data_IF_865968310368
#
_entry.id   IF_865968310368
#
_cell.length_a   1.000
_cell.length_b   1.000
_cell.length_c   1.000
_cell.angle_alpha   90.00
_cell.angle_beta   90.00
_cell.angle_gamma   90.00
#
_symmetry.space_group_name_H-M   'P 1'
#
loop_
_entity.id
_entity.type
_entity.pdbx_description
1 polymer ?
#
# COMPACT_ATOMS: atom_id res chain seq x y z
N UNK A 1 -33.70 5.00 -44.85
CA UNK A 1 -34.72 4.86 -43.42
C UNK A 1 -33.15 5.28 -42.62
N UNK A 2 -33.31 6.76 -42.49
CA UNK A 2 -32.66 6.92 -41.35
C UNK A 2 -32.94 6.91 -39.80
N UNK A 3 -33.24 5.95 -39.30
CA UNK A 3 -34.08 6.28 -37.79
C UNK A 3 -33.22 7.03 -37.02
N UNK A 4 -33.92 8.30 -37.13
CA UNK A 4 -33.33 9.53 -36.39
C UNK A 4 -33.29 8.88 -34.91
N UNK A 5 -32.13 8.34 -34.74
CA UNK A 5 -32.03 8.26 -33.12
C UNK A 5 -31.43 9.49 -32.17
N UNK A 6 -32.45 10.27 -31.60
CA UNK A 6 -32.56 11.34 -30.90
C UNK A 6 -31.88 10.51 -29.27
N UNK A 7 -30.06 10.61 -29.68
CA UNK A 7 -30.19 10.39 -28.51
C UNK A 7 -30.29 11.35 -27.21
N UNK A 8 -31.70 11.21 -26.45
CA UNK A 8 -32.05 11.95 -25.13
C UNK A 8 -31.03 12.79 -24.38
N UNK A 9 -30.90 13.76 -24.18
CA UNK A 9 -30.06 14.69 -23.55
C UNK A 9 -30.23 14.27 -21.91
N UNK A 10 -29.25 13.18 -21.08
CA UNK A 10 -29.61 12.99 -20.35
C UNK A 10 -29.21 13.92 -19.03
N UNK A 11 -30.06 14.20 -17.77
CA UNK A 11 -30.33 15.08 -16.77
C UNK A 11 -28.54 15.65 -16.30
N UNK A 12 -28.82 16.42 -15.97
CA UNK A 12 -27.72 17.50 -15.33
C UNK A 12 -27.18 16.44 -14.11
N UNK A 13 -25.80 16.15 -13.80
CA UNK A 13 -25.21 15.42 -12.66
C UNK A 13 -25.66 16.11 -11.17
N UNK A 14 -26.22 15.20 -10.15
CA UNK A 14 -27.15 15.36 -9.39
C UNK A 14 -25.95 15.48 -8.23
N UNK A 15 -25.80 15.63 -7.04
CA UNK A 15 -24.90 16.63 -6.13
C UNK A 15 -24.66 14.86 -5.48
N UNK A 16 -25.37 14.19 -5.35
CA UNK A 16 -24.93 12.86 -5.48
C UNK A 16 -24.15 12.38 -5.91
N UNK A 17 -23.95 12.24 -7.40
CA UNK A 17 -23.18 12.09 -8.33
C UNK A 17 -21.58 12.48 -8.28
N UNK A 18 -22.21 13.74 -7.94
CA UNK A 18 -20.71 15.08 -8.01
C UNK A 18 -19.75 13.60 -6.94
N UNK A 19 -20.71 13.44 -5.72
CA UNK A 19 -20.10 13.49 -4.53
C UNK A 19 -19.39 12.12 -5.05
N UNK A 20 -20.06 11.02 -5.28
CA UNK A 20 -19.61 9.47 -5.76
C UNK A 20 -18.37 9.90 -6.62
N UNK A 21 -18.16 10.71 -7.71
CA UNK A 21 -17.34 11.11 -8.86
C UNK A 21 -15.87 11.37 -7.91
N UNK A 22 -16.03 12.49 -6.76
CA UNK A 22 -14.95 12.63 -6.24
C UNK A 22 -14.47 12.24 -5.15
N UNK A 23 -15.76 11.03 -4.31
CA UNK A 23 -14.73 9.73 -3.38
C UNK A 23 -13.99 9.16 -4.57
N UNK A 24 -14.52 8.47 -5.72
CA UNK A 24 -13.70 7.77 -7.03
C UNK A 24 -12.42 8.16 -6.81
N UNK A 25 -11.93 9.68 -7.65
CA UNK A 25 -10.66 10.09 -7.71
C UNK A 25 -9.81 9.99 -6.14
N UNK A 26 -10.51 9.78 -5.00
CA UNK A 26 -9.65 9.60 -3.79
C UNK A 26 -9.41 10.95 -3.00
N UNK A 27 -10.46 11.83 -3.03
CA UNK A 27 -10.43 13.35 -3.12
C UNK A 27 -9.38 13.70 -2.84
N UNK A 28 -8.65 13.86 -4.39
CA UNK A 28 -7.68 14.32 -4.66
C UNK A 28 -8.13 15.40 -6.08
N UNK A 29 -6.98 16.53 -6.80
CA UNK A 29 -7.44 17.59 -7.45
C UNK A 29 -6.40 16.59 -8.76
N UNK A 30 -7.05 16.02 -9.46
CA UNK A 30 -6.70 15.42 -10.71
C UNK A 30 -5.43 16.27 -11.39
N UNK A 31 -5.88 18.07 -11.55
CA UNK A 31 -4.47 18.40 -12.22
C UNK A 31 -3.16 18.96 -11.07
N UNK A 32 -3.30 18.91 -9.94
CA UNK A 32 -2.24 19.71 -9.39
C UNK A 32 -1.70 18.14 -8.47
N UNK A 33 -2.31 16.96 -8.11
CA UNK A 33 -2.58 16.39 -6.54
C UNK A 33 -2.78 16.45 -5.73
N UNK A 34 -3.19 17.62 -5.11
CA UNK A 34 -3.37 17.64 -4.05
C UNK A 34 -4.59 16.95 -3.46
N UNK A 35 -4.59 16.81 -1.90
CA UNK A 35 -5.46 16.21 -1.26
C UNK A 35 -6.44 17.67 -0.45
N UNK A 36 -7.75 17.03 -1.29
CA UNK A 36 -8.64 18.41 -0.79
C UNK A 36 -9.84 17.77 0.22
N UNK A 37 -10.55 18.55 1.00
CA UNK A 37 -11.59 17.82 1.51
C UNK A 37 -12.83 18.06 -0.06
N UNK A 38 -14.23 16.79 0.42
CA UNK A 38 -14.87 16.41 -0.57
C UNK A 38 -15.85 17.99 -0.82
N UNK A 39 -16.09 18.76 0.03
CA UNK A 39 -16.68 19.88 -0.24
C UNK A 39 -16.22 20.93 -1.04
N UNK A 40 -14.31 20.99 -0.95
CA UNK A 40 -13.85 22.37 -1.99
C UNK A 40 -13.49 21.71 -3.08
N UNK A 41 -13.44 19.98 -3.33
CA UNK A 41 -13.42 19.54 -4.76
C UNK A 41 -14.27 19.94 -5.40
N UNK A 42 -13.85 20.40 -7.01
CA UNK A 42 -15.36 20.37 -8.03
C UNK A 42 -15.50 20.11 -9.35
N UNK A 43 -16.07 19.57 -9.84
CA UNK A 43 -16.64 18.53 -11.09
C UNK A 43 -16.19 19.72 -11.82
N UNK A 44 -15.25 19.44 -13.02
CA UNK A 44 -15.30 20.55 -14.14
C UNK A 44 -15.51 19.23 -15.61
N UNK A 45 -16.76 20.30 -16.52
CA UNK A 45 -16.46 19.78 -18.00
C UNK A 45 -15.35 20.13 -18.37
N UNK A 46 -15.01 19.41 -19.04
CA UNK A 46 -13.19 20.03 -20.01
C UNK A 46 -14.37 20.80 -21.53
N UNK A 47 -15.47 20.13 -22.08
CA UNK A 47 -15.74 20.43 -23.12
C UNK A 47 -17.58 21.19 -22.45
N UNK A 48 -17.68 22.77 -22.07
CA UNK A 48 -18.92 23.19 -21.72
C UNK A 48 -20.17 22.83 -22.27
N UNK A 49 -21.14 22.18 -21.51
CA UNK A 49 -22.02 21.36 -21.22
C UNK A 49 -23.21 22.53 -22.35
N UNK A 50 -22.84 23.86 -22.16
CA UNK A 50 -23.78 24.62 -23.36
C UNK A 50 -23.27 24.62 -24.81
N UNK A 51 -22.36 23.85 -24.78
CA UNK A 51 -21.99 24.14 -26.42
C UNK A 51 -22.33 22.30 -27.00
N UNK A 52 -23.14 21.63 -26.49
CA UNK A 52 -23.40 20.36 -26.92
C UNK A 52 -24.57 20.70 -28.16
N UNK A 53 -24.52 19.97 -28.97
CA UNK A 53 -25.53 19.94 -30.31
C UNK A 53 -26.57 18.73 -30.11
N UNK A 54 -26.87 18.47 -28.89
CA UNK A 54 -27.53 17.07 -28.64
C UNK A 54 -26.94 15.65 -28.95
N UNK A 55 -26.18 15.46 -30.08
CA UNK A 55 -25.51 14.62 -30.30
C UNK A 55 -24.92 14.12 -29.41
N UNK A 56 -24.05 14.16 -28.97
CA UNK A 56 -23.66 13.62 -27.82
C UNK A 56 -23.79 14.07 -26.30
N UNK A 57 -23.27 13.17 -25.39
CA UNK A 57 -23.27 13.12 -23.58
C UNK A 57 -21.94 13.61 -23.59
N UNK A 58 -22.18 15.05 -23.05
CA UNK A 58 -21.23 15.63 -22.34
C UNK A 58 -20.84 15.22 -21.21
N UNK A 59 -21.52 14.46 -20.39
CA UNK A 59 -21.25 14.03 -18.98
C UNK A 59 -20.65 12.65 -19.60
N UNK A 60 -19.12 12.45 -19.70
CA UNK A 60 -18.59 11.13 -20.13
C UNK A 60 -17.63 11.08 -19.20
N UNK A 61 -16.90 9.99 -18.78
CA UNK A 61 -15.93 9.78 -17.95
C UNK A 61 -15.24 11.10 -18.40
N UNK A 62 -14.47 10.52 -19.77
CA UNK A 62 -13.35 11.55 -20.65
C UNK A 62 -13.71 13.02 -20.35
N UNK A 63 -15.17 13.67 -20.15
CA UNK A 63 -15.16 14.99 -20.54
C UNK A 63 -15.35 15.60 -19.01
N UNK A 64 -15.52 14.85 -17.91
CA UNK A 64 -15.49 15.13 -16.50
C UNK A 64 -13.88 14.87 -15.85
N UNK A 65 -13.56 16.12 -15.06
CA UNK A 65 -12.50 16.03 -14.26
C UNK A 65 -12.62 16.86 -13.06
N UNK A 66 -11.88 16.33 -11.88
CA UNK A 66 -12.19 16.87 -10.71
C UNK A 66 -10.67 17.67 -10.29
N UNK A 67 -11.50 18.40 -10.08
CA UNK A 67 -10.45 19.95 -9.85
C UNK A 67 -10.19 20.62 -8.14
N UNK A 68 -9.37 21.19 -7.24
CA UNK A 68 -9.70 21.37 -6.53
C UNK A 68 -9.91 23.23 -6.78
N UNK A 69 -10.28 23.95 -6.11
CA UNK A 69 -11.09 25.82 -6.58
C UNK A 69 -10.33 26.16 -7.11
N UNK A 70 -8.84 26.69 -7.08
CA UNK A 70 -8.00 27.38 -7.82
C UNK A 70 -7.95 26.78 -9.09
N UNK A 71 -7.78 25.25 -9.24
CA UNK A 71 -7.30 24.61 -10.84
C UNK A 71 -8.43 24.82 -11.32
N UNK A 72 -9.85 24.80 -10.79
CA UNK A 72 -11.25 25.04 -11.15
C UNK A 72 -11.41 26.32 -11.96
N UNK A 73 -10.99 27.21 -11.44
CA UNK A 73 -11.40 28.46 -11.69
C UNK A 73 -10.22 28.99 -12.86
N UNK A 74 -8.33 28.37 -13.10
CA UNK A 74 -7.69 28.46 -13.97
C UNK A 74 -8.24 28.11 -15.32
N UNK A 75 -9.25 26.65 -15.28
CA UNK A 75 -9.65 26.00 -16.12
C UNK A 75 -10.85 26.69 -16.98
N UNK A 76 -11.86 26.86 -16.13
CA UNK A 76 -12.73 27.51 -16.74
C UNK A 76 -12.25 29.30 -17.28
N UNK A 77 -11.26 29.71 -16.46
CA UNK A 77 -10.99 30.96 -17.36
C UNK A 77 -9.75 30.69 -18.65
N UNK A 78 -9.66 29.38 -19.09
CA UNK A 78 -9.09 28.60 -20.17
C UNK A 78 -7.76 28.95 -20.67
N UNK A 79 -6.94 29.39 -18.55
CA UNK A 79 -5.51 29.44 -18.27
C UNK A 79 -4.88 28.08 -18.53
N UNK A 80 -5.59 27.12 -18.24
CA UNK A 80 -5.10 25.41 -18.12
C UNK A 80 -5.67 25.34 -19.96
N UNK A 81 -4.88 24.63 -20.60
CA UNK A 81 -5.18 24.00 -22.32
C UNK A 81 -6.36 22.93 -22.19
N UNK A 82 -7.56 22.96 -23.01
CA UNK A 82 -8.65 22.04 -22.77
C UNK A 82 -7.92 20.97 -22.99
N UNK A 83 -6.57 20.65 -24.20
CA UNK A 83 -5.73 19.08 -24.40
C UNK A 83 -5.15 18.50 -23.20
N UNK A 84 -4.48 19.90 -22.28
CA UNK A 84 -4.04 19.18 -21.06
C UNK A 84 -4.98 18.45 -20.02
N UNK A 85 -6.12 18.95 -19.95
CA UNK A 85 -7.49 18.42 -19.12
C UNK A 85 -7.65 17.01 -19.04
N UNK A 86 -7.80 16.61 -20.75
CA UNK A 86 -8.48 15.44 -21.87
C UNK A 86 -6.92 14.81 -21.74
N UNK A 87 -5.78 14.93 -21.44
CA UNK A 87 -4.49 14.18 -21.55
C UNK A 87 -4.38 13.39 -19.99
N UNK A 88 -5.22 14.10 -19.02
CA UNK A 88 -5.42 13.87 -17.94
C UNK A 88 -6.25 12.49 -17.63
N UNK A 89 -7.61 13.28 -18.37
CA UNK A 89 -8.76 11.91 -18.25
C UNK A 89 -8.66 11.07 -18.64
N UNK A 90 -7.49 11.09 -20.31
CA UNK A 90 -7.67 9.87 -21.11
C UNK A 90 -6.37 8.71 -20.37
N UNK A 91 -5.40 9.35 -20.01
CA UNK A 91 -4.63 8.57 -19.28
C UNK A 91 -4.96 7.96 -17.62
N UNK A 92 -5.96 8.62 -17.54
CA UNK A 92 -7.09 7.69 -16.16
C UNK A 92 -6.66 6.04 -16.22
N UNK A 93 -6.39 5.44 -15.18
CA UNK A 93 -6.17 4.30 -15.14
C UNK A 93 -7.60 3.45 -15.12
N UNK A 94 -7.64 1.98 -16.03
CA UNK A 94 -9.20 1.86 -16.58
C UNK A 94 -9.95 0.90 -15.11
N UNK A 95 -9.40 1.08 -14.04
CA UNK A 95 -10.67 0.53 -13.41
C UNK A 95 -11.18 1.69 -12.80
N UNK A 96 -10.62 3.00 -12.78
CA UNK A 96 -11.09 4.43 -12.49
C UNK A 96 -12.42 5.07 -13.43
N UNK A 97 -11.92 4.42 -14.67
CA UNK A 97 -13.11 4.72 -16.03
C UNK A 97 -14.13 4.05 -15.87
N UNK A 98 -14.09 2.85 -15.64
CA UNK A 98 -15.01 1.57 -15.20
C UNK A 98 -15.77 2.17 -14.37
N UNK A 99 -15.68 2.68 -12.98
CA UNK A 99 -16.04 3.04 -12.01
C UNK A 99 -16.87 4.29 -12.02
N UNK A 100 -15.68 5.28 -13.03
CA UNK A 100 -16.86 6.88 -13.57
C UNK A 100 -18.11 6.47 -13.90
N UNK A 101 -17.87 5.76 -15.38
CA UNK A 101 -18.81 5.17 -16.28
C UNK A 101 -20.23 4.32 -15.64
N UNK A 102 -19.72 3.06 -14.56
CA UNK A 102 -21.27 2.95 -13.33
C UNK A 102 -21.57 4.29 -12.44
N UNK A 103 -20.91 5.18 -12.25
CA UNK A 103 -21.54 5.98 -11.38
C UNK A 103 -22.48 6.77 -12.66
N UNK A 104 -21.91 7.30 -13.39
CA UNK A 104 -22.80 8.19 -14.44
C UNK A 104 -24.05 7.31 -15.37
N UNK A 105 -23.68 5.79 -15.64
CA UNK A 105 -24.86 4.89 -15.90
C UNK A 105 -26.05 4.93 -15.26
N UNK A 106 -25.93 4.99 -14.08
CA UNK A 106 -27.69 5.27 -13.17
C UNK A 106 -28.06 6.30 -13.54
N UNK A 107 -28.06 7.13 -14.55
CA UNK A 107 -28.83 7.85 -14.88
C UNK A 107 -30.44 8.00 -15.28
N UNK A 108 -31.26 8.56 -15.21
CA UNK A 108 -32.63 8.42 -15.74
C UNK A 108 -32.42 9.46 -17.08
N UNK A 109 -32.49 8.66 -18.36
CA UNK A 109 -32.86 8.77 -19.74
C UNK A 109 -34.02 9.97 -19.20
N UNK A 110 -33.71 11.10 -19.78
CA UNK A 110 -34.89 11.97 -19.79
C UNK A 110 -35.30 11.74 -21.21
N UNK A 111 -36.42 11.19 -21.55
CA UNK A 111 -36.81 11.00 -23.14
C UNK A 111 -38.01 12.41 -23.34
N UNK A 112 -37.97 13.11 -24.45
CA UNK A 112 -39.03 14.50 -24.43
C UNK A 112 -40.04 14.23 -24.89
N UNK A 113 -40.32 12.76 -25.06
CA UNK A 113 -41.80 12.24 -25.44
C UNK A 113 -42.70 12.26 -24.38
N UNK A 114 -42.96 13.15 -23.51
CA UNK A 114 -43.74 13.47 -22.67
C UNK A 114 -44.20 14.63 -22.89
N UNK A 115 -44.67 15.10 -24.34
CA UNK A 115 -45.23 16.24 -24.64
C UNK A 115 -46.53 15.96 -24.14
N UNK A 116 -47.30 15.88 -22.61
CA UNK A 116 -48.27 15.16 -22.55
C UNK A 116 -48.62 16.98 -22.42
N UNK A 117 -49.43 17.61 -23.16
CA UNK A 117 -50.28 18.53 -23.35
C UNK A 117 -50.82 18.84 -21.82
N UNK A 118 -49.55 19.87 -21.12
CA UNK A 118 -50.40 20.95 -20.43
C UNK A 118 -51.00 22.28 -21.16
N UNK A 119 -52.28 21.55 -21.43
CA UNK A 119 -53.58 22.08 -21.40
C UNK A 119 -53.13 23.07 -20.23
N UNK A 120 -53.50 24.52 -19.99
CA UNK A 120 -54.01 25.58 -19.62
C UNK A 120 -54.94 25.93 -18.58
N UNK A 121 -53.66 25.48 -17.41
CA UNK A 121 -53.95 26.24 -16.02
C UNK A 121 -53.45 27.63 -15.96
N UNK A 122 -54.07 28.00 -15.93
CA UNK A 122 -53.72 29.69 -15.50
C UNK A 122 -53.36 30.28 -14.57
N UNK A 123 -52.48 31.13 -14.39
CA UNK A 123 -51.51 31.88 -13.36
C UNK A 123 -52.54 32.69 -12.74
N UNK A 124 -52.66 32.42 -11.60
CA UNK A 124 -53.08 33.09 -10.40
C UNK A 124 -52.69 34.23 -10.26
N UNK A 125 -53.68 35.63 -10.75
CA UNK A 125 -53.63 37.11 -10.34
C UNK A 125 -53.14 37.50 -8.91
N UNK A 126 -52.44 37.56 -8.37
CA UNK A 126 -52.10 38.21 -7.08
C UNK A 126 -53.01 39.48 -7.39
N UNK A 127 -54.06 39.48 -6.58
CA UNK A 127 -55.06 40.16 -6.10
C UNK A 127 -55.13 40.14 -4.65
N UNK A 128 -54.42 41.46 -3.83
CA UNK A 128 -54.47 41.79 -2.86
C UNK A 128 -55.93 41.16 -1.89
N UNK A 129 -55.39 40.66 -0.39
CA UNK A 129 -56.32 40.27 0.77
C UNK A 129 -57.92 40.82 0.93
N UNK A 130 -58.47 40.08 2.11
CA UNK A 130 -58.60 39.78 3.35
C UNK A 130 -58.91 38.37 3.77
N UNK A 131 -58.32 38.02 4.84
CA UNK A 131 -59.26 37.04 5.93
C UNK A 131 -59.95 36.24 6.43
N UNK A 132 -59.65 35.50 7.22
CA UNK A 132 -60.75 34.35 7.98
C UNK A 132 -60.09 32.94 8.03
N UNK A 133 -59.43 32.15 8.64
CA UNK A 133 -60.65 31.25 9.13
C UNK A 133 -60.74 30.21 8.50
N UNK A 134 -59.98 29.07 8.69
CA UNK A 134 -60.05 27.42 9.11
C UNK A 134 -58.91 26.16 8.86
N UNK A 135 -59.11 25.73 10.04
CA UNK A 135 -57.69 24.61 10.93
C UNK A 135 -58.77 23.17 9.76
N UNK A 136 -57.76 22.82 9.45
CA UNK A 136 -57.95 21.30 8.69
C UNK A 136 -56.44 20.27 8.99
N UNK A 137 -56.03 19.88 9.95
CA UNK A 137 -55.24 18.86 10.25
C UNK A 137 -55.22 17.21 9.39
N UNK A 138 -54.44 17.48 8.58
CA UNK A 138 -53.98 16.54 7.75
C UNK A 138 -52.77 15.34 8.77
N UNK A 139 -53.45 14.26 9.03
CA UNK A 139 -52.28 13.06 9.56
C UNK A 139 -51.15 12.69 8.33
N UNK A 140 -49.78 12.94 8.75
CA UNK A 140 -48.78 11.94 8.78
C UNK A 140 -49.35 10.26 9.23
N UNK A 141 -49.05 9.68 8.17
CA UNK A 141 -48.93 8.36 8.35
C UNK A 141 -47.58 7.84 8.14
N UNK A 142 -46.65 7.74 8.78
CA UNK A 142 -45.86 6.88 8.86
C UNK A 142 -45.77 5.24 8.96
N UNK A 143 -45.37 4.58 7.76
CA UNK A 143 -45.50 3.08 7.70
C UNK A 143 -44.02 2.63 7.81
N UNK A 144 -43.78 1.92 9.01
CA UNK A 144 -42.07 1.43 9.47
C UNK A 144 -42.96 -0.19 8.94
N UNK A 145 -41.68 -0.58 8.52
CA UNK A 145 -41.70 -2.00 7.82
C UNK A 145 -40.05 -2.17 9.04
N UNK A 146 -40.20 -2.94 9.36
CA UNK A 146 -39.47 -4.19 10.11
C UNK A 146 -39.07 -5.24 9.31
N UNK A 147 -37.65 -5.20 9.34
CA UNK A 147 -37.37 -6.76 8.17
C UNK A 147 -36.69 -6.64 9.56
N UNK A 148 -36.94 -8.68 9.70
CA UNK A 148 -35.98 -9.20 10.43
C UNK A 148 -35.57 -10.15 9.83
N UNK A 149 -34.38 -10.44 9.81
CA UNK A 149 -33.85 -11.57 9.57
C UNK A 149 -32.55 -12.06 9.97
N UNK A 150 -31.78 -12.69 11.29
CA UNK A 150 -30.84 -13.17 11.42
C UNK A 150 -30.40 -14.09 10.78
N UNK A 151 -28.88 -14.04 10.36
CA UNK A 151 -28.48 -15.30 9.93
C UNK A 151 -26.55 -14.98 10.94
N UNK A 152 -26.33 -15.98 11.40
CA UNK A 152 -25.17 -16.11 12.55
C UNK A 152 -24.38 -16.17 11.60
N UNK A 153 -23.18 -15.20 11.75
CA UNK A 153 -21.62 -15.47 11.40
C UNK A 153 -20.42 -15.97 12.27
N UNK A 154 -20.40 -16.92 12.47
CA UNK A 154 -19.19 -17.72 13.65
C UNK A 154 -18.36 -17.48 12.92
N UNK A 155 -17.41 -16.46 14.11
CA UNK A 155 -15.87 -15.93 13.40
C UNK A 155 -14.97 -16.31 12.83
N UNK A 156 -14.39 -15.68 11.85
CA UNK A 156 -13.13 -15.86 11.03
C UNK A 156 -11.84 -15.64 11.76
N UNK A 157 -11.48 -15.07 13.37
CA UNK A 157 -10.96 -14.54 13.35
C UNK A 157 -9.67 -15.71 14.23
N UNK A 158 -10.06 -16.99 13.79
CA UNK A 158 -8.64 -18.02 14.31
C UNK A 158 -7.58 -17.85 13.18
N UNK A 159 -7.83 -17.68 11.69
CA UNK A 159 -6.64 -18.11 11.41
C UNK A 159 -5.48 -17.43 11.03
N UNK A 160 -5.50 -16.55 11.31
CA UNK A 160 -4.35 -14.93 10.99
C UNK A 160 -3.45 -15.76 12.38
N UNK A 161 -3.73 -16.09 13.43
CA UNK A 161 -3.09 -16.06 14.24
C UNK A 161 -2.62 -17.83 14.50
N UNK A 162 -3.41 -18.59 13.70
CA UNK A 162 -3.20 -20.07 13.66
C UNK A 162 -1.52 -19.86 12.42
N UNK A 163 -1.46 -19.05 11.49
CA UNK A 163 -0.57 -19.08 10.50
C UNK A 163 0.99 -18.66 11.12
N UNK A 164 0.77 -17.70 12.53
CA UNK A 164 2.18 -16.98 12.97
C UNK A 164 2.47 -18.67 13.92
N UNK A 165 1.65 -19.42 14.96
CA UNK A 165 2.27 -20.25 15.42
C UNK A 165 2.69 -21.35 14.60
N UNK A 166 2.01 -21.68 13.61
CA UNK A 166 2.79 -22.55 12.54
C UNK A 166 4.00 -22.48 12.60
N UNK A 167 3.99 -21.10 11.54
CA UNK A 167 5.64 -20.54 10.93
C UNK A 167 6.87 -20.51 12.28
N UNK A 168 6.22 -19.81 13.18
CA UNK A 168 7.00 -19.91 14.71
C UNK A 168 7.70 -21.52 15.24
N UNK A 169 6.84 -22.72 15.05
CA UNK A 169 6.94 -23.30 15.10
C UNK A 169 7.70 -24.15 14.36
N UNK A 170 7.76 -23.94 12.57
CA UNK A 170 8.18 -24.45 11.91
C UNK A 170 9.81 -24.08 11.94
N UNK A 171 10.12 -22.83 12.00
CA UNK A 171 11.47 -22.10 12.62
C UNK A 171 12.37 -22.73 13.62
N UNK A 172 11.08 -23.13 14.63
CA UNK A 172 11.76 -24.04 16.11
C UNK A 172 12.16 -24.78 15.37
N UNK A 173 12.05 -25.97 14.81
CA UNK A 173 11.70 -27.20 14.51
C UNK A 173 13.10 -27.20 13.65
N UNK A 174 13.09 -26.27 12.81
CA UNK A 174 14.56 -25.89 11.75
C UNK A 174 16.00 -25.63 12.38
N UNK A 175 15.80 -24.80 13.38
CA UNK A 175 16.58 -24.28 14.28
C UNK A 175 17.27 -25.43 15.40
N UNK A 176 16.51 -26.33 15.97
CA UNK A 176 16.78 -27.59 16.70
C UNK A 176 16.93 -28.57 16.09
N UNK A 177 16.71 -28.84 14.64
CA UNK A 177 16.96 -29.97 13.79
C UNK A 177 18.37 -29.46 13.35
N UNK A 178 18.71 -28.83 12.77
CA UNK A 178 20.15 -28.16 12.26
C UNK A 178 20.68 -27.14 13.34
N UNK A 179 20.78 -26.60 14.84
CA UNK A 179 21.80 -26.87 15.44
C UNK A 179 22.24 -28.06 16.19
N UNK A 180 21.12 -29.17 16.07
CA UNK A 180 21.42 -30.58 16.81
C UNK A 180 22.66 -31.14 15.89
N UNK A 181 22.48 -31.35 14.45
CA UNK A 181 23.16 -31.45 13.55
C UNK A 181 24.93 -30.65 13.59
N UNK A 182 24.78 -29.17 13.63
CA UNK A 182 25.67 -28.48 13.84
C UNK A 182 26.28 -29.03 15.28
N UNK A 183 26.08 -28.96 16.52
CA UNK A 183 26.60 -29.56 17.50
C UNK A 183 27.14 -30.73 17.24
N UNK A 184 26.14 -31.31 16.99
CA UNK A 184 26.71 -33.32 17.23
C UNK A 184 27.95 -33.59 15.94
N UNK A 185 28.03 -33.14 15.18
CA UNK A 185 29.06 -33.20 13.85
C UNK A 185 30.12 -32.74 14.56
N UNK A 186 29.91 -31.08 14.63
CA UNK A 186 31.11 -30.36 15.09
C UNK A 186 31.98 -30.48 16.09
N UNK A 187 31.26 -30.97 17.88
CA UNK A 187 31.36 -30.73 18.16
C UNK A 187 32.63 -32.05 19.16
N UNK A 188 32.64 -33.30 18.54
CA UNK A 188 33.69 -33.84 18.61
C UNK A 188 35.28 -33.82 17.88
N UNK A 189 34.63 -32.95 16.23
CA UNK A 189 36.05 -33.04 15.99
C UNK A 189 36.86 -31.67 15.98
N UNK A 190 36.18 -30.78 17.38
CA UNK A 190 37.01 -29.76 17.51
C UNK A 190 37.57 -30.36 19.05
N UNK A 191 36.53 -31.31 19.41
CA UNK A 191 37.34 -32.02 20.88
C UNK A 191 38.77 -32.68 20.42
N UNK A 192 38.60 -33.35 19.03
CA UNK A 192 39.63 -34.34 18.76
C UNK A 192 40.80 -33.19 18.40
N UNK A 193 40.49 -32.01 18.00
CA UNK A 193 41.62 -31.53 17.32
C UNK A 193 42.83 -30.05 18.51
N UNK A 194 41.80 -30.08 20.02
CA UNK A 194 42.16 -29.63 21.16
C UNK A 194 42.85 -30.51 21.96
N UNK A 195 43.99 -31.77 21.24
CA UNK A 195 44.87 -32.72 22.43
C UNK A 195 46.36 -31.68 21.96
N UNK A 196 46.54 -30.79 23.31
CA UNK A 196 47.60 -30.35 23.45
C UNK A 196 48.95 -30.80 23.00
N UNK A 197 49.31 -32.04 23.07
CA UNK A 197 49.80 -32.97 22.76
C UNK A 197 50.64 -33.06 21.74
N UNK A 198 49.60 -33.27 20.43
CA UNK A 198 50.37 -33.10 19.28
C UNK A 198 50.86 -31.70 18.58
N UNK A 199 52.01 -31.80 18.87
CA UNK A 199 52.81 -30.36 18.59
C UNK A 199 53.27 -29.96 16.97
N UNK A 200 52.54 -30.86 15.77
CA UNK A 200 52.42 -30.55 14.76
C UNK A 200 51.03 -30.24 14.12
N UNK A 201 50.68 -28.63 14.84
CA UNK A 201 49.29 -28.44 14.40
C UNK A 201 49.92 -27.66 12.71
N UNK A 202 49.77 -28.77 11.68
CA UNK A 202 50.37 -28.85 10.61
C UNK A 202 49.84 -27.44 9.98
N UNK A 203 50.13 -26.32 8.65
CA UNK A 203 49.82 -25.62 8.10
C UNK A 203 48.51 -26.16 7.41
N UNK A 204 48.28 -27.05 6.82
CA UNK A 204 47.07 -27.62 6.29
C UNK A 204 45.76 -28.01 7.34
N UNK A 205 45.72 -27.70 9.10
CA UNK A 205 45.00 -27.73 9.67
C UNK A 205 44.18 -26.46 9.64
N UNK A 206 45.41 -25.57 9.56
CA UNK A 206 44.68 -24.30 9.75
C UNK A 206 44.36 -23.61 8.90
N UNK A 207 44.63 -24.54 7.57
CA UNK A 207 44.00 -23.44 5.87
C UNK A 207 42.68 -24.55 6.15
N UNK A 208 42.34 -25.93 6.37
CA UNK A 208 41.13 -26.46 6.76
C UNK A 208 40.33 -25.55 7.81
N UNK A 209 41.00 -25.17 9.16
CA UNK A 209 39.78 -24.49 9.74
C UNK A 209 39.39 -22.70 8.87
N UNK A 210 40.16 -22.14 8.87
CA UNK A 210 39.72 -20.65 7.65
C UNK A 210 38.86 -21.46 6.62
N UNK A 211 38.75 -22.57 5.64
CA UNK A 211 37.89 -22.82 4.93
C UNK A 211 36.66 -23.31 5.37
N UNK A 212 36.50 -23.68 6.21
CA UNK A 212 35.11 -24.53 6.96
C UNK A 212 34.59 -23.08 7.48
N UNK A 213 35.16 -21.94 8.19
CA UNK A 213 34.88 -20.91 8.62
C UNK A 213 34.18 -20.20 8.01
N UNK A 214 34.75 -20.01 6.48
CA UNK A 214 34.11 -18.77 5.61
C UNK A 214 33.28 -19.74 4.79
N UNK A 215 33.29 -21.17 4.48
CA UNK A 215 31.97 -21.57 4.52
C UNK A 215 30.72 -21.58 4.98
N UNK A 216 30.93 -21.89 6.52
CA UNK A 216 30.03 -21.58 7.55
C UNK A 216 29.48 -20.17 7.41
N UNK A 217 30.69 -19.20 7.63
CA UNK A 217 29.73 -17.55 6.98
C UNK A 217 29.47 -17.06 5.90
N UNK A 218 29.84 -17.68 4.79
CA UNK A 218 29.01 -17.55 3.69
C UNK A 218 27.15 -18.32 3.65
N UNK A 219 27.40 -19.80 3.86
CA UNK A 219 26.38 -19.93 4.02
C UNK A 219 25.09 -19.19 4.78
N UNK A 220 25.54 -19.02 6.10
CA UNK A 220 24.99 -17.92 6.94
C UNK A 220 24.34 -16.68 6.10
N UNK A 221 25.05 -16.15 5.72
CA UNK A 221 24.84 -15.24 4.52
C UNK A 221 23.40 -15.14 3.48
N UNK A 222 24.01 -16.55 2.63
CA UNK A 222 22.69 -16.46 1.65
C UNK A 222 21.35 -16.88 2.27
N UNK A 223 21.49 -17.90 3.31
CA UNK A 223 20.65 -18.37 4.02
C UNK A 223 19.64 -17.00 5.01
N UNK A 224 20.14 -15.81 5.49
CA UNK A 224 19.86 -14.44 5.74
C UNK A 224 18.87 -13.97 4.84
N UNK A 225 19.87 -13.81 3.68
CA UNK A 225 19.45 -13.20 2.28
C UNK A 225 17.52 -13.89 1.49
N UNK A 226 18.11 -14.55 1.53
CA UNK A 226 16.89 -16.14 1.08
C UNK A 226 16.05 -15.60 2.42
N UNK A 227 16.04 -15.54 3.84
CA UNK A 227 15.06 -15.24 4.06
C UNK A 227 14.36 -14.17 4.52
N UNK A 228 15.24 -12.90 4.18
CA UNK A 228 14.75 -11.52 3.92
C UNK A 228 13.94 -11.85 2.39
N UNK A 229 14.31 -12.43 1.25
CA UNK A 229 13.40 -12.29 0.43
C UNK A 229 12.50 -13.10 0.66
N UNK A 230 12.21 -14.02 1.07
CA UNK A 230 10.85 -14.54 1.54
C UNK A 230 10.18 -13.76 2.47
N UNK A 231 10.62 -13.07 3.55
CA UNK A 231 9.69 -12.06 4.22
C UNK A 231 9.46 -10.77 3.62
N UNK A 232 10.07 -10.69 2.32
CA UNK A 232 9.59 -9.03 1.51
C UNK A 232 8.69 -9.65 0.79
N UNK A 233 8.96 -11.28 0.10
CA UNK A 233 7.56 -11.68 -1.01
C UNK A 233 6.34 -11.74 0.03
N UNK A 234 6.08 -12.14 1.06
CA UNK A 234 5.18 -12.94 1.64
C UNK A 234 4.86 -11.53 1.94
N UNK A 235 5.24 -10.18 2.48
CA UNK A 235 5.06 -8.76 2.91
C UNK A 235 3.93 -8.39 1.59
N UNK A 236 4.97 -8.33 0.44
CA UNK A 236 4.18 -8.06 -0.59
C UNK A 236 2.72 -8.59 -0.83
N UNK A 237 2.78 -9.91 -0.83
CA UNK A 237 1.51 -10.48 -1.08
C UNK A 237 0.46 -10.42 0.01
N UNK A 238 0.70 -10.33 1.08
CA UNK A 238 0.07 -9.31 2.34
C UNK A 238 -0.84 -8.26 2.01
N UNK A 239 0.17 -7.26 1.70
CA UNK A 239 -0.15 -5.89 1.03
C UNK A 239 -0.44 -6.09 -0.29
N UNK A 240 -0.98 -7.17 -1.00
CA UNK A 240 -1.75 -7.22 -2.14
C UNK A 240 -2.82 -7.52 -1.75
N UNK A 241 -3.20 -8.67 -1.20
CA UNK A 241 -4.60 -9.54 -1.08
C UNK A 241 -5.32 -8.02 0.38
N UNK A 242 -4.53 -7.35 0.84
CA UNK A 242 -5.12 -5.73 1.93
C UNK A 242 -5.90 -4.90 0.91
N UNK A 243 -4.82 -4.85 0.22
CA UNK A 243 -5.71 -3.88 -0.89
C UNK A 243 -6.67 -4.51 -1.73
N UNK A 244 -6.43 -5.52 -2.01
CA UNK A 244 -7.77 -5.91 -2.62
C UNK A 244 -9.16 -6.40 -1.79
N UNK A 245 -9.30 -6.55 -0.74
CA UNK A 245 -9.85 -6.84 0.65
C UNK A 245 -10.51 -4.82 0.84
N UNK A 246 -9.80 -4.07 0.90
CA UNK A 246 -10.22 -2.81 1.04
C UNK A 246 -10.83 -2.10 0.00
N UNK A 247 -10.53 -2.70 -1.04
CA UNK A 247 -11.38 -2.49 -2.32
C UNK A 247 -12.26 -2.98 -2.58
N UNK A 248 -12.60 -3.98 -2.38
CA UNK A 248 -14.23 -4.87 -2.04
C UNK A 248 -14.75 -4.76 -0.60
N UNK A 249 -14.65 -4.31 0.22
CA UNK A 249 -14.61 -3.66 1.69
C UNK A 249 -15.63 -2.57 1.64
N UNK A 250 -14.77 -1.15 0.75
CA UNK A 250 -15.27 -0.05 0.59
C UNK A 250 -16.60 0.16 -0.75
N UNK A 251 -16.44 -1.02 -1.28
CA UNK A 251 -18.16 -1.07 -2.15
C UNK A 251 -18.94 -1.62 -1.53
N UNK A 252 -18.54 -2.78 -0.17
CA UNK A 252 -19.96 -3.27 0.45
C UNK A 252 -20.42 -2.61 1.60
N UNK A 253 -19.53 -1.79 2.26
CA UNK A 253 -20.01 -0.88 3.24
C UNK A 253 -20.43 0.68 3.20
N UNK A 254 -20.97 0.90 1.35
CA UNK A 254 -21.42 2.41 1.29
C UNK A 254 -23.14 1.85 1.09
N UNK A 255 -23.51 0.93 1.93
CA UNK A 255 -25.13 0.69 2.08
C UNK A 255 -25.42 0.99 3.18
N UNK A 256 -24.66 0.90 4.44
CA UNK A 256 -25.09 1.17 5.79
C UNK A 256 -24.21 2.29 6.90
N UNK A 257 -24.85 3.29 6.79
CA UNK A 257 -24.16 4.44 7.76
C UNK A 257 -24.21 4.00 8.96
N UNK A 258 -22.90 3.77 9.64
CA UNK A 258 -22.65 3.88 11.28
C UNK A 258 -21.24 3.54 11.12
N UNK A 259 -20.19 4.99 11.21
CA UNK A 259 -18.85 4.57 11.08
C UNK A 259 -18.54 4.86 12.99
N UNK A 260 -17.95 4.37 13.49
CA UNK A 260 -17.29 3.89 14.93
C UNK A 260 -16.58 2.41 15.50
N UNK A 261 -15.66 2.46 14.53
CA UNK A 261 -14.22 1.94 15.21
C UNK A 261 -13.41 1.50 14.52
N UNK A 262 -12.27 2.43 14.39
CA UNK A 262 -11.25 1.98 13.94
C UNK A 262 -10.52 1.11 14.48
N UNK A 263 -10.17 -0.36 13.80
CA UNK A 263 -9.53 -0.90 14.89
C UNK A 263 -8.40 -0.87 14.92
N UNK A 264 -7.45 -1.88 15.67
CA UNK A 264 -6.12 -1.76 16.29
C UNK A 264 -5.49 -1.97 15.18
N UNK A 265 -5.88 -2.23 14.16
CA UNK A 265 -4.69 -3.29 12.78
C UNK A 265 -4.64 -1.56 12.10
N UNK A 266 -5.77 -0.72 11.80
CA UNK A 266 -5.60 0.50 11.20
C UNK A 266 -5.02 1.89 11.78
N UNK A 267 -4.96 1.79 13.41
CA UNK A 267 -4.05 2.43 13.82
C UNK A 267 -2.37 1.70 13.71
N UNK A 268 -2.19 0.78 13.74
CA UNK A 268 -0.60 0.27 13.47
C UNK A 268 -0.11 0.61 12.21
N UNK A 269 -1.13 0.20 11.27
CA UNK A 269 -0.46 0.23 10.09
C UNK A 269 -0.38 2.18 9.90
N UNK A 270 -0.77 2.95 10.34
CA UNK A 270 -0.81 4.67 10.05
C UNK A 270 0.84 4.78 11.16
N UNK A 271 0.27 4.16 12.35
CA UNK A 271 1.73 3.97 13.15
C UNK A 271 3.09 3.71 12.16
N UNK A 272 2.93 2.59 11.38
CA UNK A 272 4.47 2.15 10.55
C UNK A 272 4.34 3.41 9.34
N UNK A 273 3.25 3.52 8.74
CA UNK A 273 3.56 4.39 7.64
C UNK A 273 4.44 5.55 7.88
N UNK A 274 4.37 6.17 9.25
CA UNK A 274 4.58 7.54 9.91
C UNK A 274 5.71 7.35 10.13
N UNK A 275 6.69 6.29 9.78
CA UNK A 275 7.97 5.98 10.41
C UNK A 275 9.12 6.56 8.64
N UNK A 276 9.96 7.76 8.85
CA UNK A 276 10.71 8.20 8.24
C UNK A 276 11.73 7.38 8.03
N UNK A 277 12.45 7.12 6.96
CA UNK A 277 14.06 6.61 6.99
C UNK A 277 14.89 6.14 7.92
N UNK A 278 14.84 7.66 8.92
CA UNK A 278 15.94 8.03 10.29
C UNK A 278 14.92 6.76 10.81
N UNK A 279 13.94 6.78 11.29
CA UNK A 279 13.41 5.79 12.17
C UNK A 279 13.50 4.21 12.28
N UNK A 280 13.37 4.01 10.77
CA UNK A 280 14.38 2.62 10.19
C UNK A 280 14.99 2.39 10.94
N UNK A 281 16.39 3.47 10.28
CA UNK A 281 18.01 3.19 10.82
C UNK A 281 17.83 3.31 12.27
N UNK A 282 17.56 4.42 12.66
CA UNK A 282 17.55 4.04 14.09
C UNK A 282 16.81 2.82 15.53
N UNK A 283 16.00 2.33 14.62
CA UNK A 283 15.17 0.86 15.03
C UNK A 283 16.20 -0.83 14.52
N UNK A 284 16.98 -0.27 13.41
CA UNK A 284 18.11 -1.42 13.30
C UNK A 284 19.18 -1.19 14.17
N UNK A 285 19.79 0.05 14.25
CA UNK A 285 20.38 0.28 15.07
C UNK A 285 20.20 0.14 16.79
N UNK A 286 19.10 -0.34 17.07
CA UNK A 286 18.40 -0.93 18.23
C UNK A 286 18.88 -2.20 18.50
N UNK A 287 18.49 -2.79 17.08
CA UNK A 287 18.09 -4.66 17.53
C UNK A 287 19.46 -4.71 16.75
N UNK A 288 20.60 -4.22 16.28
CA UNK A 288 21.90 -4.46 15.88
C UNK A 288 22.82 -5.05 17.61
N UNK A 289 22.01 -3.49 18.64
CA UNK A 289 22.73 -3.55 19.77
C UNK A 289 22.38 -4.42 20.95
N UNK A 290 20.87 -4.54 20.73
CA UNK A 290 20.30 -5.48 21.50
C UNK A 290 20.64 -6.96 21.13
N UNK A 291 21.03 -7.17 19.91
CA UNK A 291 21.70 -8.49 19.55
C UNK A 291 23.28 -9.02 20.04
N UNK A 292 23.78 -7.77 20.28
CA UNK A 292 25.42 -7.88 20.67
C UNK A 292 25.69 -7.98 21.94
N UNK A 293 24.21 -7.44 23.29
CA UNK A 293 23.90 -7.61 24.20
C UNK A 293 23.84 -8.86 24.73
N UNK A 294 22.46 -9.29 23.98
CA UNK A 294 22.27 -10.95 24.22
C UNK A 294 23.37 -11.87 23.73
N UNK A 295 24.22 -11.66 22.72
CA UNK A 295 25.61 -12.90 22.57
C UNK A 295 26.45 -12.49 23.64
N UNK A 296 26.61 -11.44 24.50
CA UNK A 296 27.48 -11.09 25.71
C UNK A 296 26.85 -12.18 26.64
N UNK A 297 25.48 -12.17 27.07
CA UNK A 297 24.73 -12.87 28.47
C UNK A 297 24.55 -14.16 28.05
N UNK A 298 24.74 -14.93 26.87
CA UNK A 298 24.79 -16.19 26.60
C UNK A 298 26.13 -16.82 26.56
N UNK A 299 27.24 -15.93 26.94
CA UNK A 299 28.51 -16.63 27.37
C UNK A 299 28.03 -17.28 28.50
N UNK A 300 28.82 -18.73 28.84
CA UNK A 300 28.56 -19.47 30.44
C UNK A 300 29.52 -18.58 31.02
N UNK A 301 28.86 -18.59 32.37
CA UNK A 301 30.05 -17.90 33.43
C UNK A 301 31.39 -18.29 33.48
N UNK A 302 31.44 -19.82 33.09
CA UNK A 302 32.97 -20.25 33.05
C UNK A 302 34.25 -19.82 32.32
N UNK A 303 34.01 -18.99 31.41
CA UNK A 303 34.74 -18.19 30.72
C UNK A 303 35.55 -17.43 31.17
N UNK A 304 34.93 -16.76 32.13
CA UNK A 304 35.31 -15.02 32.54
C UNK A 304 36.68 -15.39 33.08
N UNK A 305 36.95 -16.60 33.81
CA UNK A 305 37.85 -16.80 35.25
C UNK A 305 39.18 -17.00 34.00
N UNK A 306 38.98 -17.93 32.33
CA UNK A 306 40.31 -18.34 31.76
C UNK A 306 40.77 -17.01 31.35
N UNK A 307 40.46 -15.73 31.22
CA UNK A 307 40.79 -14.57 30.70
C UNK A 307 42.05 -13.91 31.33
N UNK A 308 42.11 -14.76 32.82
CA UNK A 308 43.46 -13.58 32.91
C UNK A 308 45.03 -13.92 32.44
N UNK A 309 44.88 -15.06 32.36
CA UNK A 309 46.71 -15.45 31.99
C UNK A 309 46.63 -15.65 30.34
N UNK A 310 45.67 -15.87 28.83
CA UNK A 310 45.39 -15.59 27.97
C UNK A 310 45.29 -13.99 27.66
N UNK A 311 45.70 -13.15 28.16
CA UNK A 311 45.17 -11.24 28.07
C UNK A 311 46.07 -11.24 27.15
N UNK A 312 47.57 -11.26 27.47
CA UNK A 312 48.69 -10.67 26.66
C UNK A 312 48.83 -10.94 25.55
N UNK A 313 48.37 -12.56 25.01
CA UNK A 313 48.57 -12.69 23.83
C UNK A 313 47.22 -13.45 23.12
N UNK A 314 46.27 -13.43 23.72
CA UNK A 314 44.82 -13.64 23.15
C UNK A 314 44.12 -12.28 23.00
N UNK A 315 44.53 -10.96 23.59
CA UNK A 315 44.05 -9.60 23.22
C UNK A 315 44.83 -8.94 22.00
N UNK A 316 45.81 -9.40 21.65
CA UNK A 316 46.82 -9.08 20.28
C UNK A 316 45.21 -9.78 19.36
N UNK A 317 45.25 -11.43 19.17
CA UNK A 317 44.60 -12.16 18.73
C UNK A 317 43.01 -11.85 18.55
N UNK A 318 42.56 -11.23 19.74
CA UNK A 318 41.26 -10.69 19.47
C UNK A 318 40.92 -9.31 19.16
N UNK A 319 41.79 -8.24 19.52
CA UNK A 319 42.21 -7.13 18.86
C UNK A 319 42.21 -7.02 16.77
N UNK A 320 43.13 -8.63 16.70
CA UNK A 320 43.46 -8.91 15.43
C UNK A 320 41.64 -9.67 14.79
N UNK A 321 41.29 -9.91 15.43
CA UNK A 321 39.74 -11.15 14.76
C UNK A 321 38.44 -9.85 14.85
N UNK A 322 39.01 -8.85 16.08
CA UNK A 322 37.94 -7.99 15.96
C UNK A 322 38.16 -6.37 14.76
N UNK A 323 39.43 -6.14 14.53
CA UNK A 323 39.47 -5.51 13.51
C UNK A 323 39.42 -6.37 11.92
N UNK A 324 40.00 -7.31 11.94
CA UNK A 324 39.35 -8.28 10.25
C UNK A 324 38.15 -8.29 10.54
N UNK A 325 37.51 -8.65 11.56
CA UNK A 325 35.55 -8.54 11.35
C UNK A 325 35.13 -7.22 10.81
N UNK A 326 35.85 -5.94 11.20
CA UNK A 326 35.61 -4.53 11.17
C UNK A 326 35.85 -4.32 9.67
N UNK A 327 36.73 -4.69 9.14
CA UNK A 327 37.35 -5.05 7.80
C UNK A 327 36.51 -5.72 6.50
N UNK A 328 36.34 -6.57 7.43
CA UNK A 328 35.08 -7.70 6.39
C UNK A 328 33.76 -7.01 6.24
N UNK A 329 33.37 -6.39 7.52
CA UNK A 329 31.75 -5.96 6.90
C UNK A 329 32.13 -4.51 6.33
N UNK A 330 33.06 -4.10 6.94
CA UNK A 330 33.32 -2.50 5.52
C UNK A 330 33.46 -3.33 4.07
N UNK A 331 34.21 -4.19 3.77
CA UNK A 331 34.28 -4.68 2.36
C UNK A 331 33.24 -5.35 2.05
N UNK A 332 32.21 -6.01 2.70
CA UNK A 332 30.62 -6.24 2.26
C UNK A 332 29.90 -5.35 2.07
N UNK A 333 29.88 -4.17 2.90
CA UNK A 333 28.90 -2.84 2.72
C UNK A 333 29.59 -2.45 1.65
N UNK A 334 30.62 -2.12 1.28
CA UNK A 334 31.21 -1.71 -0.46
C UNK A 334 30.98 -2.25 -1.55
N UNK A 335 30.81 -3.99 -1.70
CA UNK A 335 30.63 -4.90 -2.16
C UNK A 335 28.88 -4.28 -2.73
N UNK A 336 28.59 -4.69 -1.46
CA UNK A 336 26.48 -4.37 -1.13
C UNK A 336 26.82 -2.76 -2.49
N UNK A 337 27.42 -1.61 -1.87
CA UNK A 337 26.66 -0.54 -2.76
C UNK A 337 27.13 -0.38 -4.35
N UNK A 338 28.38 -1.18 -4.19
CA UNK A 338 28.61 -1.20 -5.58
C UNK A 338 27.71 -1.93 -6.51
N UNK A 339 27.43 -3.35 -6.08
CA UNK A 339 26.30 -4.25 -6.28
C UNK A 339 25.06 -2.93 -6.90
N UNK A 340 24.13 -2.24 -6.01
CA UNK A 340 23.58 -1.87 -5.79
C UNK A 340 23.39 -0.48 -7.33
N UNK A 341 24.62 0.34 -7.07
CA UNK A 341 25.19 0.97 -8.17
C UNK A 341 24.85 0.50 -10.03
N UNK A 342 26.11 -0.67 -9.79
CA UNK A 342 26.00 -1.38 -11.02
C UNK A 342 24.41 -1.47 -11.37
N UNK A 343 23.47 -2.49 -10.67
CA UNK A 343 22.18 -2.35 -11.37
C UNK A 343 21.23 -1.31 -11.40
N UNK A 344 21.86 -0.26 -10.50
CA UNK A 344 20.63 1.16 -10.99
C UNK A 344 21.34 1.70 -12.33
N UNK A 345 22.68 1.40 -12.74
CA UNK A 345 23.09 1.91 -13.90
C UNK A 345 22.88 1.42 -14.97
N UNK A 346 22.50 -0.15 -15.24
CA UNK A 346 21.99 -0.58 -16.19
C UNK A 346 20.51 -1.03 -16.37
N UNK A 347 19.78 -0.40 -15.31
CA UNK A 347 18.36 0.01 -15.06
C UNK A 347 18.36 1.22 -16.42
N UNK A 348 19.56 2.26 -15.67
CA UNK A 348 18.86 3.46 -16.73
C UNK A 348 19.97 3.57 -17.74
N UNK A 349 20.25 2.67 -17.96
CA UNK A 349 20.76 2.48 -20.29
C UNK A 349 19.37 1.76 -20.31
N UNK A 350 19.18 0.24 -19.40
CA UNK A 350 17.77 0.32 -20.52
C UNK A 350 16.52 1.11 -20.48
N UNK A 351 16.70 2.07 -20.15
CA UNK A 351 15.47 3.26 -20.05
C UNK A 351 16.07 3.85 -21.02
N UNK A 352 16.63 4.26 -21.44
CA UNK A 352 17.61 5.16 -22.03
C UNK A 352 17.35 4.52 -23.34
N UNK A 353 17.95 2.80 -23.53
CA UNK A 353 17.70 2.59 -24.74
C UNK A 353 16.15 2.59 -25.12
N UNK A 354 15.08 1.97 -24.09
CA UNK A 354 13.65 1.73 -24.54
C UNK A 354 13.10 3.47 -24.69
N UNK A 355 13.67 4.28 -24.38
CA UNK A 355 13.38 5.50 -24.94
C UNK A 355 13.35 5.90 -26.46
N UNK A 356 14.50 5.57 -26.96
CA UNK A 356 15.33 5.62 -28.13
C UNK A 356 14.61 5.01 -28.84
N UNK A 357 14.21 3.96 -29.05
CA UNK A 357 13.46 2.95 -29.54
C UNK A 357 11.98 3.26 -29.88
N UNK A 358 11.67 4.24 -28.56
CA UNK A 358 10.08 4.76 -28.70
C UNK A 358 9.72 6.11 -30.13
N UNK A 359 11.48 6.75 -30.27
CA UNK A 359 11.41 7.75 -31.01
C UNK A 359 11.39 7.32 -32.43
N UNK A 360 11.37 5.95 -32.91
CA UNK A 360 11.64 5.50 -34.24
C UNK A 360 10.20 4.62 -34.50
#
# INVERSE_FOLDING_TARGET
>A
MDDDFSYGTRSALTQSMVRKIKEAVGHKCEKCGSICDIEVLEVHHIEPVRDADGRYDYNSPSNLIVLCANCHKLAGSNKIPKIQLSDITYKRPEYLKGLLEKILADRRIVTSDTKTSMSSYGYPRVTSSPSSSSVSSRKSSSGSYSHSSGYGGMGFAGTALGGIVIIGLLLGIFYLAFGGLVSNWITPMVINFINPNSTALSLTNIVLWIIITFIKGSILIVCSLFIGYILIFILKKLLQTRAEEINDGIISNQLDGSVKTLTNVEKFIYFFRSWNVDNLKKASLLIAVLCCIGFIFLLPDNTLNSISIVVTNGLSTFIFNSIMAVINFIVTVVVFVLTIVIIAGVALFMFALAKERSQY
#
